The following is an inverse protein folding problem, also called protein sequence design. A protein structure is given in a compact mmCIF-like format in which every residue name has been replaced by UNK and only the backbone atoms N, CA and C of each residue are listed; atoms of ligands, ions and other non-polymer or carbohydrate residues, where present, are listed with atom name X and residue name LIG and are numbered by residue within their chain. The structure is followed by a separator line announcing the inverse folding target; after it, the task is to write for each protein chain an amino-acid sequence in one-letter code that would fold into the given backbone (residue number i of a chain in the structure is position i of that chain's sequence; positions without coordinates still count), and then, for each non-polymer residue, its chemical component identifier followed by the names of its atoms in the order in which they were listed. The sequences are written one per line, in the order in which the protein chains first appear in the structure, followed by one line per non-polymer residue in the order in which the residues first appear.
data_IF_644493753503
#
_entry.id   IF_644493753503
#
_cell.length_a   1.000
_cell.length_b   1.000
_cell.length_c   1.000
_cell.angle_alpha   90.00
_cell.angle_beta   90.00
_cell.angle_gamma   90.00
#
_symmetry.space_group_name_H-M   'P 1'
#
loop_
_entity.id
_entity.type
_entity.pdbx_description
1 polymer ?
#
# COMPACT_ATOMS: atom_id res chain seq x y z
N UNK A 1 2.15 -19.39 1.73
CA UNK A 1 1.53 -18.25 1.86
C UNK A 1 0.14 -18.55 0.33
N UNK A 2 1.50 -18.10 -0.66
CA UNK A 2 0.35 -17.68 -2.01
C UNK A 2 -0.47 -18.65 -2.75
N UNK A 3 0.49 -20.14 -2.60
CA UNK A 3 -0.66 -21.02 -3.13
C UNK A 3 -1.64 -21.82 -2.59
N UNK A 4 -1.46 -21.42 -1.03
CA UNK A 4 -3.09 -21.62 0.03
C UNK A 4 -3.84 -20.81 -0.52
N UNK A 5 -3.71 -19.49 -0.87
CA UNK A 5 -4.77 -18.54 -0.66
C UNK A 5 -5.01 -18.45 -2.52
N UNK A 6 -4.19 -18.77 -3.35
CA UNK A 6 -4.45 -19.10 -4.93
C UNK A 6 -5.30 -20.16 -4.81
N UNK A 7 -5.13 -21.18 -3.94
CA UNK A 7 -5.74 -22.70 -4.53
C UNK A 7 -7.74 -22.20 -3.64
N UNK A 8 -7.69 -21.34 -2.53
CA UNK A 8 -9.30 -21.10 -1.92
C UNK A 8 -9.43 -19.93 -2.98
N UNK A 9 -9.01 -19.30 -3.31
CA UNK A 9 -9.17 -17.78 -4.30
C UNK A 9 -10.24 -18.76 -5.94
N UNK A 10 -9.54 -20.17 -6.52
CA UNK A 10 -9.88 -20.63 -7.36
C UNK A 10 -11.25 -21.37 -7.11
N UNK A 11 -10.98 -22.09 -5.84
CA UNK A 11 -11.82 -22.98 -5.65
C UNK A 11 -13.56 -22.12 -5.28
N UNK A 12 -13.60 -21.06 -4.98
CA UNK A 12 -14.71 -20.05 -4.44
C UNK A 12 -14.90 -19.32 -6.10
N UNK A 13 -14.52 -19.31 -7.13
CA UNK A 13 -14.60 -18.18 -8.19
C UNK A 13 -14.29 -17.26 -8.62
N UNK A 14 -13.39 -16.22 -7.35
CA UNK A 14 -13.14 -15.42 -6.74
C UNK A 14 -12.34 -14.79 -7.69
N UNK A 15 -13.19 -14.11 -9.10
CA UNK A 15 -12.07 -14.17 -10.19
C UNK A 15 -12.62 -12.73 -10.97
N UNK A 16 -12.10 -12.16 -11.75
CA UNK A 16 -12.10 -11.61 -12.44
C UNK A 16 -13.32 -11.21 -13.96
N UNK A 17 -14.11 -10.47 -13.87
CA UNK A 17 -15.04 -10.73 -15.27
C UNK A 17 -14.75 -9.41 -16.11
N UNK A 18 -14.44 -9.49 -16.96
CA UNK A 18 -14.02 -8.97 -18.50
C UNK A 18 -15.39 -8.02 -18.32
N UNK A 19 -14.70 -6.64 -18.39
CA UNK A 19 -15.76 -5.10 -18.67
C UNK A 19 -15.85 -5.29 -19.99
N UNK A 20 -17.52 -5.21 -20.39
CA UNK A 20 -17.76 -5.37 -21.77
C UNK A 20 -17.36 -3.81 -22.61
N UNK A 21 -17.30 -3.02 -21.79
CA UNK A 21 -17.77 -1.38 -22.22
C UNK A 21 -16.93 -0.60 -20.91
N UNK A 22 -15.62 0.88 -21.74
CA UNK A 22 -15.04 1.12 -21.20
C UNK A 22 -16.12 2.06 -20.02
N UNK A 23 -15.71 3.07 -19.30
CA UNK A 23 -15.86 3.92 -18.26
C UNK A 23 -16.76 4.93 -19.57
N UNK A 24 -16.11 5.05 -20.46
CA UNK A 24 -16.56 6.40 -21.57
C UNK A 24 -17.97 5.51 -22.25
N UNK A 25 -18.22 4.26 -21.97
CA UNK A 25 -19.39 3.34 -22.80
C UNK A 25 -19.08 2.82 -24.12
N UNK A 26 -18.11 2.92 -24.14
CA UNK A 26 -17.35 2.59 -25.57
C UNK A 26 -17.25 0.88 -25.56
N UNK A 27 -17.21 0.54 -26.95
CA UNK A 27 -17.08 -1.20 -27.05
C UNK A 27 -15.70 -1.48 -26.66
N UNK A 28 -15.12 -2.28 -25.50
CA UNK A 28 -14.13 -2.34 -25.75
C UNK A 28 -13.27 -3.82 -26.24
N UNK A 29 -13.51 -3.75 -27.53
CA UNK A 29 -13.32 -5.22 -28.71
C UNK A 29 -12.43 -5.44 -28.71
N UNK A 30 -10.79 -4.64 -28.67
CA UNK A 30 -10.04 -4.63 -28.64
C UNK A 30 -9.21 -5.75 -27.77
N UNK A 31 -9.41 -4.99 -26.52
CA UNK A 31 -9.11 -4.81 -25.33
C UNK A 31 -9.37 -6.44 -24.66
N UNK A 32 -10.88 -6.91 -25.06
CA UNK A 32 -11.62 -8.23 -24.18
C UNK A 32 -10.90 -9.05 -25.46
N UNK A 33 -10.38 -9.01 -26.32
CA UNK A 33 -9.49 -10.00 -27.13
C UNK A 33 -8.38 -10.80 -27.02
N UNK A 34 -7.37 -9.36 -26.28
CA UNK A 34 -5.97 -9.21 -25.65
C UNK A 34 -6.19 -9.70 -24.30
N UNK A 35 -7.24 -9.42 -23.59
CA UNK A 35 -7.45 -9.88 -21.91
C UNK A 35 -8.36 -11.25 -21.79
N UNK A 36 -9.30 -11.74 -23.24
CA UNK A 36 -9.82 -13.08 -23.20
C UNK A 36 -9.67 -14.16 -22.24
N UNK A 37 -8.09 -14.42 -22.41
CA UNK A 37 -7.28 -15.54 -21.33
C UNK A 37 -7.07 -15.15 -19.87
N UNK A 38 -7.86 -14.08 -19.97
CA UNK A 38 -7.45 -13.42 -18.17
C UNK A 38 -9.00 -13.69 -17.66
N UNK A 39 -9.80 -14.15 -18.22
CA UNK A 39 -10.85 -14.48 -17.24
C UNK A 39 -10.79 -15.36 -16.24
N UNK A 40 -11.75 -15.52 -15.28
CA UNK A 40 -11.40 -16.31 -14.20
C UNK A 40 -10.44 -16.22 -13.25
N UNK A 41 -8.98 -14.80 -13.58
CA UNK A 41 -8.04 -14.99 -12.93
C UNK A 41 -8.28 -14.78 -11.60
N UNK A 42 -7.89 -15.03 -10.53
CA UNK A 42 -8.43 -14.52 -9.20
C UNK A 42 -8.54 -13.21 -8.61
N UNK A 43 -9.00 -12.28 -8.21
CA UNK A 43 -9.07 -11.12 -7.33
C UNK A 43 -8.92 -11.14 -6.15
N UNK A 44 -8.37 -9.96 -5.47
CA UNK A 44 -7.99 -9.86 -4.36
C UNK A 44 -6.35 -10.20 -3.79
N UNK A 45 -5.62 -10.82 -4.96
CA UNK A 45 -4.54 -10.53 -4.38
C UNK A 45 -3.52 -10.06 -3.51
N UNK A 46 -4.16 -8.83 -3.52
CA UNK A 46 -3.55 -7.60 -2.68
C UNK A 46 -3.38 -8.17 -1.31
N UNK A 47 -4.53 -9.58 -0.96
CA UNK A 47 -4.50 -10.02 0.50
C UNK A 47 -3.25 -10.03 0.81
N UNK A 48 -2.75 -10.79 0.03
CA UNK A 48 -0.97 -11.62 0.48
C UNK A 48 0.00 -10.52 0.91
N UNK A 49 0.04 -9.10 0.12
CA UNK A 49 0.50 -8.16 0.61
C UNK A 49 0.35 -7.67 2.02
N UNK A 50 -0.82 -7.05 2.38
CA UNK A 50 -1.15 -6.48 3.70
C UNK A 50 -1.46 -7.52 5.16
N UNK A 51 -1.97 -8.48 4.21
CA UNK A 51 -2.02 -9.55 5.47
C UNK A 51 -0.67 -9.82 5.82
N UNK A 52 0.09 -10.48 4.94
CA UNK A 52 1.91 -10.71 5.19
C UNK A 52 2.65 -9.08 6.13
N UNK A 53 2.28 -8.20 6.22
CA UNK A 53 2.91 -7.05 6.73
C UNK A 53 2.06 -6.59 7.63
N UNK A 54 0.57 -7.26 7.89
CA UNK A 54 0.26 -7.35 9.94
C UNK A 54 1.02 -8.21 10.15
N UNK A 55 0.51 -9.58 9.72
CA UNK A 55 0.86 -10.99 10.48
C UNK A 55 2.24 -10.45 11.08
N UNK A 56 3.40 -9.61 10.03
CA UNK A 56 4.51 -10.09 10.70
C UNK A 56 4.63 -8.75 11.30
N UNK A 57 4.10 -7.91 11.55
CA UNK A 57 3.95 -6.38 12.41
C UNK A 57 3.40 -6.87 13.69
N UNK A 58 2.44 -8.02 13.72
CA UNK A 58 1.80 -8.18 15.01
C UNK A 58 2.83 -9.06 15.85
N UNK A 59 3.44 -10.47 14.93
CA UNK A 59 4.20 -11.03 15.44
C UNK A 59 5.53 -10.58 15.97
N UNK A 60 5.88 -9.64 15.08
CA UNK A 60 7.29 -8.60 15.49
C UNK A 60 7.04 -8.25 17.00
N UNK A 61 5.87 -7.38 17.07
CA UNK A 61 5.39 -7.08 18.47
C UNK A 61 5.64 -7.54 19.61
N UNK A 62 4.45 -8.77 19.38
CA UNK A 62 4.96 -9.67 20.74
C UNK A 62 6.53 -10.39 20.72
N UNK A 63 6.68 -10.76 19.76
CA UNK A 63 8.15 -11.80 19.85
C UNK A 63 9.07 -11.40 20.25
N UNK A 64 9.48 -9.94 19.12
CA UNK A 64 10.50 -9.09 19.76
C UNK A 64 11.00 -9.24 20.84
N UNK A 65 9.80 -8.62 22.08
CA UNK A 65 10.74 -8.22 23.31
C UNK A 65 11.01 -9.66 23.71
N UNK A 66 10.26 -10.75 24.05
CA UNK A 66 10.26 -12.10 24.61
C UNK A 66 11.38 -12.56 23.78
N UNK A 67 11.93 -12.29 22.48
CA UNK A 67 13.14 -13.29 22.14
C UNK A 67 14.11 -12.38 22.52
N UNK A 68 14.18 -11.07 22.80
CA UNK A 68 15.60 -9.98 23.13
C UNK A 68 16.12 -10.38 24.12
N UNK A 69 14.67 -10.22 25.47
CA UNK A 69 15.71 -10.85 26.83
C UNK A 69 15.98 -12.43 26.92
N UNK A 70 15.30 -13.14 26.36
CA UNK A 70 15.83 -14.48 26.12
C UNK A 70 17.05 -15.00 25.33
N UNK A 71 17.40 -14.32 24.53
CA UNK A 71 18.22 -14.53 23.39
C UNK A 71 19.56 -13.79 24.12
N UNK A 72 19.11 -12.53 24.67
CA UNK A 72 20.04 -11.23 25.11
C UNK A 72 20.85 -11.17 23.88
N UNK A 73 20.12 -10.79 22.62
CA UNK A 73 20.14 -10.16 21.41
C UNK A 73 19.30 -8.92 20.95
N UNK A 74 19.78 -7.55 21.87
CA UNK A 74 19.30 -6.17 21.17
C UNK A 74 19.51 -5.99 20.05
N UNK A 75 19.60 -6.71 18.81
CA UNK A 75 19.59 -6.56 17.60
C UNK A 75 17.89 -7.22 17.08
N UNK A 76 17.30 -8.25 18.23
CA UNK A 76 15.76 -8.65 17.62
C UNK A 76 14.84 -7.59 18.26
N UNK A 77 15.22 -7.21 19.30
CA UNK A 77 14.14 -5.51 20.12
C UNK A 77 14.20 -4.36 19.11
N UNK A 78 15.48 -4.62 17.70
CA UNK A 78 15.41 -3.48 17.04
C UNK A 78 14.64 -3.62 15.84
N UNK A 79 13.71 -4.79 15.48
CA UNK A 79 13.04 -5.26 14.32
C UNK A 79 11.50 -5.13 15.21
N UNK A 80 10.95 -4.36 16.30
CA UNK A 80 9.68 -4.12 16.45
C UNK A 80 9.99 -2.78 15.90
N UNK A 81 9.36 -2.43 15.00
CA UNK A 81 8.89 -1.49 13.56
C UNK A 81 7.33 -0.91 14.33
N UNK A 82 6.95 -1.43 14.96
CA UNK A 82 5.06 -0.99 15.62
C UNK A 82 5.67 0.15 17.08
N UNK A 83 6.90 -0.43 17.61
CA UNK A 83 7.07 1.05 18.91
C UNK A 83 7.08 2.10 18.43
N UNK A 84 7.80 2.51 16.91
CA UNK A 84 8.06 3.69 16.39
C UNK A 84 6.36 4.44 15.99
N UNK A 85 6.64 5.34 16.44
CA UNK A 85 5.58 6.48 16.13
C UNK A 85 5.00 6.83 14.78
N UNK A 86 6.56 6.65 13.85
CA UNK A 86 6.73 6.93 12.51
C UNK A 86 6.06 6.15 11.48
N UNK A 87 5.98 4.81 12.42
CA UNK A 87 5.39 3.93 11.49
C UNK A 87 3.62 3.65 11.66
N UNK A 88 3.32 3.76 12.41
CA UNK A 88 1.82 3.77 12.78
C UNK A 88 1.02 4.36 11.41
N UNK A 89 1.26 5.84 10.81
CA UNK A 89 0.58 6.22 9.87
C UNK A 89 0.79 5.30 8.32
N UNK A 90 2.20 5.24 8.21
CA UNK A 90 2.55 3.93 7.26
C UNK A 90 1.42 2.65 6.94
N UNK A 91 0.74 2.30 8.24
CA UNK A 91 0.44 0.85 8.78
C UNK A 91 -0.80 1.17 8.58
N UNK A 92 -1.70 2.21 9.13
CA UNK A 92 -3.11 2.85 8.80
C UNK A 92 -3.62 3.31 7.62
N UNK A 93 -2.26 3.77 6.99
CA UNK A 93 -2.78 4.22 5.35
C UNK A 93 -2.93 2.70 5.09
N UNK A 94 -1.96 1.90 5.36
CA UNK A 94 -2.00 0.27 4.22
C UNK A 94 -3.45 -0.01 4.96
N UNK A 95 -3.87 0.02 6.17
CA UNK A 95 -5.10 -1.01 6.78
C UNK A 95 -6.15 0.13 5.72
N UNK A 96 -6.16 1.00 6.01
CA UNK A 96 -7.35 1.88 5.09
C UNK A 96 -7.26 1.34 4.08
N UNK A 97 -6.01 1.75 2.89
CA UNK A 97 -6.26 1.52 1.07
C UNK A 97 -6.71 -0.15 1.30
N UNK A 98 -6.35 -0.81 2.14
CA UNK A 98 -6.32 -2.20 2.04
C UNK A 98 -8.15 -2.31 2.22
N UNK A 99 -8.82 -1.96 2.90
CA UNK A 99 -10.13 -2.29 3.28
C UNK A 99 -11.12 -1.24 1.82
N UNK A 100 -10.29 -0.45 1.63
CA UNK A 100 -11.01 0.30 0.58
C UNK A 100 -10.71 -0.56 -1.55
N UNK A 101 -9.74 -1.28 -1.35
CA UNK A 101 -9.38 -2.18 -2.13
C UNK A 101 -10.47 -3.44 -2.15
N UNK A 102 -10.47 -4.09 -1.02
CA UNK A 102 -11.00 -4.97 -0.62
C UNK A 102 -12.92 -4.79 -1.34
N UNK A 103 -13.28 -3.58 -0.46
CA UNK A 103 -14.45 -3.08 -0.63
C UNK A 103 -14.93 -3.00 -2.34
N UNK A 104 -14.00 -2.29 -3.05
CA UNK A 104 -14.17 -2.53 -4.52
C UNK A 104 -14.21 -3.55 -5.37
N UNK A 105 -12.65 -4.63 -4.54
CA UNK A 105 -13.26 -6.04 -5.44
C UNK A 105 -14.27 -6.78 -5.03
N UNK A 106 -15.38 -6.27 -4.17
CA UNK A 106 -16.23 -7.43 -3.24
C UNK A 106 -17.27 -6.19 -4.40
N UNK A 107 -17.17 -5.24 -4.43
CA UNK A 107 -18.32 -4.48 -5.09
C UNK A 107 -18.07 -5.25 -6.67
N UNK A 108 -17.25 -5.22 -7.15
CA UNK A 108 -16.31 -5.69 -8.47
C UNK A 108 -17.39 -7.08 -8.66
N UNK A 109 -16.62 -7.96 -8.10
CA UNK A 109 -17.26 -9.40 -7.86
C UNK A 109 -19.28 -9.56 -7.90
N UNK A 110 -19.42 -8.56 -6.80
CA UNK A 110 -21.38 -8.63 -7.06
C UNK A 110 -21.79 -7.44 -8.13
N UNK A 111 -20.89 -7.36 -8.95
CA UNK A 111 -21.66 -6.20 -10.19
C UNK A 111 -22.43 -4.96 -9.51
N UNK A 112 -22.16 -5.04 -7.98
CA UNK A 112 -22.34 -3.31 -7.51
C UNK A 112 -21.78 -2.21 -7.74
N UNK A 113 -22.57 -1.51 -8.33
CA UNK A 113 -22.13 0.17 -8.50
C UNK A 113 -22.89 0.77 -9.79
N UNK A 114 -21.86 2.01 -9.63
CA UNK A 114 -22.01 2.33 -10.76
C UNK A 114 -22.22 2.11 -12.52
N UNK A 115 -20.94 1.81 -12.37
CA UNK A 115 -20.00 1.30 -14.04
C UNK A 115 -20.88 0.01 -14.40
N UNK A 116 -20.84 0.07 -15.64
CA UNK A 116 -21.88 -1.47 -15.97
C UNK A 116 -20.80 -2.61 -16.15
N UNK A 117 -19.85 -2.59 -15.35
CA UNK A 117 -18.88 -3.19 -14.92
C UNK A 117 -18.72 -3.98 -13.26
N UNK A 118 -19.56 -3.15 -12.27
CA UNK A 118 -19.07 -3.35 -10.66
C UNK A 118 -18.23 -1.95 -11.05
N UNK A 119 -17.98 -1.87 -9.39
CA UNK A 119 -16.44 -1.43 -8.89
C UNK A 119 -16.82 0.35 -8.21
N UNK A 120 -15.99 0.34 -7.60
CA UNK A 120 -16.24 2.11 -6.91
C UNK A 120 -15.77 2.73 -8.08
N UNK A 121 -16.76 4.16 -8.27
CA UNK A 121 -16.70 5.35 -8.45
C UNK A 121 -15.10 6.11 -8.23
N UNK A 122 -14.38 6.33 -9.48
CA UNK A 122 -13.42 7.10 -9.44
C UNK A 122 -13.16 8.37 -8.18
N UNK A 123 -14.38 8.86 -8.10
CA UNK A 123 -14.05 10.14 -7.57
C UNK A 123 -14.59 9.97 -5.72
N UNK A 124 -14.93 8.91 -5.73
CA UNK A 124 -14.75 7.76 -4.74
C UNK A 124 -13.33 7.61 -4.23
N UNK A 125 -12.96 6.45 -4.84
CA UNK A 125 -11.31 6.64 -4.62
C UNK A 125 -10.55 7.32 -4.33
N UNK A 126 -10.58 8.77 -5.49
CA UNK A 126 -9.86 9.55 -4.95
C UNK A 126 -10.16 10.61 -3.52
N UNK A 127 -11.33 10.89 -3.54
CA UNK A 127 -11.77 11.57 -2.22
C UNK A 127 -11.12 10.76 -0.74
N UNK A 128 -11.33 9.52 -0.94
CA UNK A 128 -10.45 8.43 0.24
C UNK A 128 -8.88 8.91 0.19
N UNK A 129 -8.24 9.06 -0.73
CA UNK A 129 -6.72 9.24 -1.07
C UNK A 129 -6.62 10.65 -0.14
N UNK A 130 -7.44 11.92 -0.53
CA UNK A 130 -7.28 12.85 0.22
C UNK A 130 -7.66 12.82 1.25
N UNK A 131 -8.67 12.19 1.99
CA UNK A 131 -8.68 12.00 3.29
C UNK A 131 -7.63 11.31 4.14
N UNK A 132 -7.30 10.50 3.50
CA UNK A 132 -6.18 9.35 4.06
C UNK A 132 -4.69 10.45 4.54
N UNK A 133 -4.45 11.52 2.80
CA UNK A 133 -3.66 12.06 2.68
C UNK A 133 -3.51 13.48 4.10
N UNK A 134 -5.32 13.58 4.07
CA UNK A 134 -5.30 14.64 4.91
C UNK A 134 -5.22 14.76 6.72
N UNK A 135 -5.67 13.24 7.24
CA UNK A 135 -5.12 12.65 8.37
C UNK A 135 -3.40 12.34 8.31
N UNK A 136 -2.82 12.16 7.30
CA UNK A 136 -1.59 12.18 7.06
C UNK A 136 -0.59 13.24 7.68
N UNK A 137 -1.37 14.01 6.82
CA UNK A 137 -0.56 15.65 7.07
C UNK A 137 -0.79 16.16 8.60
N UNK A 138 -1.59 16.21 9.40
CA UNK A 138 -2.31 16.49 10.23
C UNK A 138 -1.48 15.63 11.32
N UNK A 139 -1.64 14.18 11.34
CA UNK A 139 -0.93 13.52 12.11
C UNK A 139 0.89 14.18 12.19
N UNK A 140 1.37 14.31 11.28
CA UNK A 140 2.74 14.38 10.71
C UNK A 140 3.12 15.95 11.33
N UNK A 141 2.04 17.19 10.96
CA UNK A 141 2.48 18.12 11.43
C UNK A 141 1.83 18.35 12.52
N UNK A 142 1.15 17.90 13.04
CA UNK A 142 0.47 18.18 14.84
C UNK A 142 1.19 17.21 15.98
N UNK A 143 1.25 16.16 15.19
CA UNK A 143 1.84 14.87 16.20
C UNK A 143 3.40 15.04 16.41
N UNK A 144 4.29 15.08 15.02
CA UNK A 144 5.01 14.82 15.29
C UNK A 144 6.06 16.26 14.82
N UNK A 145 5.48 17.21 14.70
CA UNK A 145 6.15 18.60 14.60
C UNK A 145 6.89 19.00 13.43
N UNK A 146 6.33 18.00 12.61
CA UNK A 146 6.48 18.09 11.01
C UNK A 146 6.47 19.45 10.51
N UNK A 147 7.53 20.08 10.26
CA UNK A 147 7.07 21.60 9.27
C UNK A 147 8.42 21.95 8.52
N UNK A 148 9.23 21.08 8.37
CA UNK A 148 10.61 21.58 7.27
C UNK A 148 10.61 20.67 6.38
N UNK A 149 11.56 21.03 5.49
CA UNK A 149 11.77 19.98 4.16
C UNK A 149 13.53 20.22 4.17
N UNK A 150 14.32 18.90 4.02
CA UNK A 150 15.37 19.02 3.09
C UNK A 150 15.62 19.01 1.99
N UNK A 151 16.28 19.88 1.47
CA UNK A 151 16.54 19.67 0.51
C UNK A 151 18.26 19.28 0.14
N UNK A 152 18.60 18.49 -0.43
CA UNK A 152 19.96 17.94 -0.91
C UNK A 152 20.96 19.06 -1.51
N UNK A 153 22.16 19.20 -0.72
CA UNK A 153 23.01 20.10 -1.17
C UNK A 153 22.56 21.55 -0.95
N UNK A 154 21.46 22.03 -0.27
CA UNK A 154 21.04 23.54 -0.37
C UNK A 154 21.11 23.61 1.67
N UNK A 155 19.92 22.14 2.03
CA UNK A 155 19.96 22.48 3.48
C UNK A 155 18.49 22.53 3.96
N UNK A 156 17.85 22.27 5.06
CA UNK A 156 16.59 22.52 5.73
C UNK A 156 16.00 23.59 5.78
N UNK A 157 14.86 23.96 4.96
CA UNK A 157 13.75 24.81 4.99
C UNK A 157 12.69 24.75 6.08
N UNK A 158 12.22 25.19 6.83
CA UNK A 158 10.85 26.00 7.54
C UNK A 158 9.68 26.24 6.53
N UNK A 159 9.10 25.43 6.49
CA UNK A 159 7.99 26.30 4.93
C UNK A 159 6.65 26.05 6.33
N UNK A 160 6.68 25.71 7.27
CA UNK A 160 5.22 25.81 8.11
C UNK A 160 4.24 25.35 7.88
N UNK A 161 2.86 25.92 8.02
CA UNK A 161 1.75 25.28 7.11
C UNK A 161 1.82 24.61 5.19
N UNK A 162 2.42 25.13 5.15
CA UNK A 162 2.71 24.63 3.60
C UNK A 162 3.15 23.14 3.48
N UNK A 163 3.72 22.65 4.17
CA UNK A 163 3.95 21.02 4.96
C UNK A 163 2.62 20.55 4.57
N UNK A 164 1.16 20.74 4.90
CA UNK A 164 -0.06 20.32 4.65
C UNK A 164 -0.24 19.89 3.36
N UNK A 165 -0.52 21.33 2.54
CA UNK A 165 -1.08 20.68 0.96
C UNK A 165 0.08 20.11 0.07
N UNK A 166 1.38 20.54 0.26
CA UNK A 166 2.95 19.76 0.01
C UNK A 166 2.82 18.24 0.43
N UNK A 167 2.62 17.95 1.44
CA UNK A 167 2.16 16.32 1.99
C UNK A 167 1.22 15.92 1.21
N UNK A 168 -0.17 16.44 1.04
CA UNK A 168 -1.12 16.39 0.40
C UNK A 168 -1.11 15.87 -0.84
N UNK A 169 -0.14 16.99 -1.80
CA UNK A 169 0.28 16.67 -3.35
C UNK A 169 1.18 15.42 -3.42
N UNK A 170 2.16 15.32 -2.90
CA UNK A 170 2.68 14.24 -2.73
C UNK A 170 2.25 12.97 -2.68
N UNK A 171 1.55 12.58 -1.86
CA UNK A 171 0.76 11.46 -1.57
C UNK A 171 -0.50 10.96 -2.74
N UNK A 172 -0.91 11.95 -2.64
CA UNK A 172 -1.94 11.65 -4.09
C UNK A 172 -1.65 11.68 -5.09
N UNK A 173 -0.16 12.38 -5.53
CA UNK A 173 0.03 11.95 -6.81
C UNK A 173 0.83 11.16 -7.13
N UNK A 174 1.58 10.13 -5.90
CA UNK A 174 2.59 8.92 -5.70
C UNK A 174 1.29 7.85 -6.00
N UNK A 175 0.42 7.94 -4.90
CA UNK A 175 -0.96 7.23 -5.27
C UNK A 175 -1.53 6.99 -6.68
N UNK A 176 -1.72 8.02 -7.72
CA UNK A 176 -2.67 8.04 -8.59
C UNK A 176 -1.29 7.09 -9.67
N UNK A 177 -0.19 8.00 -9.45
CA UNK A 177 1.02 7.14 -10.36
C UNK A 177 0.90 5.82 -10.36
N UNK A 178 0.83 5.20 -9.05
CA UNK A 178 1.25 4.32 -9.11
C UNK A 178 -0.17 3.42 -9.27
N UNK A 179 -0.94 3.72 -9.69
CA UNK A 179 -2.57 3.11 -9.80
C UNK A 179 -2.22 3.41 -11.42
N UNK A 180 -1.57 4.23 -11.69
CA UNK A 180 -1.30 4.53 -13.56
C UNK A 180 -0.17 3.18 -14.05
N UNK A 181 0.42 2.79 -12.91
CA UNK A 181 1.41 1.99 -13.43
C UNK A 181 1.42 0.78 -13.10
N UNK A 182 0.13 0.15 -13.08
CA UNK A 182 -0.56 -0.98 -12.98
C UNK A 182 -1.28 -1.34 -14.68
N UNK A 183 -0.54 -1.49 -15.46
CA UNK A 183 -0.64 -1.28 -16.84
C UNK A 183 -0.59 -3.08 -17.32
N UNK A 184 0.88 -3.71 -16.89
CA UNK A 184 1.44 -4.67 -17.21
C UNK A 184 1.43 -5.42 -15.88
N UNK A 185 1.67 -6.77 -15.82
CA UNK A 185 1.39 -7.64 -14.87
C UNK A 185 3.39 -7.66 -13.98
N UNK A 186 3.04 -7.57 -13.16
CA UNK A 186 4.09 -7.29 -12.10
C UNK A 186 5.01 -5.72 -12.13
N UNK A 187 4.98 -4.63 -12.86
CA UNK A 187 5.36 -3.71 -13.55
C UNK A 187 5.34 -3.02 -11.77
N UNK A 188 3.97 -2.41 -11.73
CA UNK A 188 4.23 -2.03 -10.03
C UNK A 188 4.51 -2.69 -9.05
N UNK A 189 4.20 -4.18 -8.62
CA UNK A 189 4.77 -4.48 -8.04
C UNK A 189 6.55 -4.62 -8.12
N UNK A 190 6.98 -4.69 -8.89
CA UNK A 190 8.64 -4.21 -9.17
C UNK A 190 9.00 -2.95 -8.81
N UNK A 191 8.53 -2.09 -9.33
CA UNK A 191 8.76 -0.64 -9.05
C UNK A 191 8.77 -0.54 -7.06
N UNK A 192 7.10 -0.61 -7.26
CA UNK A 192 7.47 -0.57 -5.08
C UNK A 192 8.38 -1.36 -4.70
N UNK A 193 8.63 -2.81 -4.94
CA UNK A 193 9.78 -3.40 -4.57
C UNK A 193 10.75 -2.56 -4.44
N UNK A 194 10.97 -2.22 -5.29
CA UNK A 194 13.11 -1.88 -4.95
C UNK A 194 12.93 -0.34 -4.69
N UNK A 195 11.62 0.08 -4.93
CA UNK A 195 11.72 1.47 -4.44
C UNK A 195 11.58 1.42 -2.77
N UNK A 196 11.06 0.14 -1.88
CA UNK A 196 11.26 -0.31 -0.40
C UNK A 196 12.85 -0.57 -0.35
N UNK A 197 13.23 -1.57 -1.12
CA UNK A 197 14.53 -2.04 -0.61
C UNK A 197 15.53 -0.60 -0.56
N UNK A 198 15.37 -0.02 -1.22
CA UNK A 198 16.08 1.47 -1.45
C UNK A 198 15.97 1.97 -0.21
N UNK A 199 14.78 2.62 0.66
CA UNK A 199 14.24 3.00 1.46
C UNK A 199 14.81 2.17 2.79
N UNK A 200 15.12 0.95 2.81
CA UNK A 200 15.47 0.14 4.01
C UNK A 200 16.70 0.54 3.66
N UNK A 201 17.34 0.21 2.56
CA UNK A 201 19.31 0.65 2.76
C UNK A 201 19.27 2.05 3.78
N UNK A 202 18.79 3.17 2.74
CA UNK A 202 18.59 4.21 3.47
C UNK A 202 18.50 4.83 4.73
N UNK A 203 17.20 3.87 5.23
CA UNK A 203 17.25 3.82 6.79
C UNK A 203 18.02 2.94 7.73
N UNK A 204 18.90 1.58 6.48
CA UNK A 204 19.92 1.56 7.51
C UNK A 204 20.89 2.15 7.64
N UNK A 205 21.38 3.27 6.54
CA UNK A 205 22.41 4.07 6.69
C UNK A 205 21.89 5.19 7.76
N UNK A 206 21.02 5.35 8.34
CA UNK A 206 20.64 6.54 9.06
C UNK A 206 19.86 5.80 10.33
N UNK A 207 20.72 4.61 10.89
CA UNK A 207 20.75 4.20 12.10
C UNK A 207 18.86 3.84 12.25
N UNK A 208 18.09 3.77 11.27
CA UNK A 208 16.49 3.60 11.61
C UNK A 208 16.10 1.88 11.67
N UNK A 209 16.82 1.19 12.27
CA UNK A 209 16.77 0.15 12.01
C UNK A 209 14.98 -0.59 12.30
N UNK A 210 14.22 -0.01 12.70
CA UNK A 210 12.47 -0.14 12.86
C UNK A 210 12.39 0.63 11.78
N UNK A 211 12.44 1.44 10.84
CA UNK A 211 12.01 1.72 9.46
C UNK A 211 12.34 0.86 8.55
N UNK A 212 13.87 0.29 8.52
CA UNK A 212 14.56 -0.74 7.81
C UNK A 212 13.84 -2.32 7.93
N UNK A 213 13.55 -2.45 8.76
CA UNK A 213 12.93 -3.59 9.12
C UNK A 213 11.25 -3.82 8.52
N UNK A 214 10.68 -2.33 8.82
CA UNK A 214 9.16 -2.30 8.43
C UNK A 214 9.17 -2.62 6.64
N UNK A 215 10.39 -1.12 5.93
CA UNK A 215 10.39 -1.22 4.85
C UNK A 215 10.59 -2.94 4.10
N UNK A 216 11.23 -3.46 4.77
CA UNK A 216 12.22 -4.90 4.34
C UNK A 216 10.97 -5.93 3.96
N UNK A 217 10.03 -5.73 5.15
CA UNK A 217 8.86 -7.03 5.24
C UNK A 217 7.81 -6.47 4.10
N UNK A 218 7.50 -5.24 3.80
CA UNK A 218 6.40 -4.61 2.69
C UNK A 218 7.61 -5.14 1.74
N UNK A 219 8.63 -4.81 1.32
CA UNK A 219 9.64 -5.32 -0.10
C UNK A 219 9.23 -6.63 -0.57
N UNK A 220 9.52 -7.65 0.79
CA UNK A 220 9.30 -9.02 0.89
C UNK A 220 7.71 -9.55 0.41
N UNK A 221 7.11 -8.83 0.93
CA UNK A 221 5.21 -9.28 1.29
C UNK A 221 4.81 -8.73 -0.63
N UNK A 222 5.85 -7.92 -1.38
CA UNK A 222 5.28 -7.63 -2.78
C UNK A 222 5.90 -8.63 -3.64
#
# INVERSE_FOLDING_TARGET
LTPLLAHFLYKYKIGIQIKEKSVSGEKLSYVNKMHAHKSGTPTMGGILIWGTVFFLATTMYFLAPFLSEKLQCVWLGRLDFVSRSQTWLPLFALATTAMLGLADDWMSIKKIGSNKGGGMRFAWRFAWMIAISLLGAWWFYNKLGWDTIHIPAIGDFIIGLWYIPLFIFVIVSTAISSNETDGLDGLNAGILAQAFVVFAIISVFQDKMNLAAFCAVVAGSI
#
